data_IF_163657041196
#
_entry.id   IF_163657041196
#
_cell.length_a   1.000
_cell.length_b   1.000
_cell.length_c   1.000
_cell.angle_alpha   90.00
_cell.angle_beta   90.00
_cell.angle_gamma   90.00
#
_symmetry.space_group_name_H-M   'P 1'
#
loop_
_entity.id
_entity.type
_entity.pdbx_description
1 polymer ?
#
# COMPACT_ATOMS: atom_id res chain seq x y z
N UNK A 1 -29.59 11.70 21.09
CA UNK A 1 -28.22 11.04 21.08
C UNK A 1 -28.42 9.87 19.55
N UNK A 2 -29.42 9.69 19.52
CA UNK A 2 -29.47 9.37 18.22
C UNK A 2 -29.00 9.83 16.71
N UNK A 3 -29.16 11.39 16.69
CA UNK A 3 -29.09 12.26 15.38
C UNK A 3 -27.31 12.10 15.11
N UNK A 4 -26.34 12.49 16.64
CA UNK A 4 -24.87 12.73 16.41
C UNK A 4 -24.86 11.00 16.32
N UNK A 5 -25.21 9.76 16.54
CA UNK A 5 -24.60 8.42 16.14
C UNK A 5 -24.83 8.39 14.33
N UNK A 6 -26.01 8.70 14.07
CA UNK A 6 -26.15 8.95 12.68
C UNK A 6 -25.03 10.05 11.80
N UNK A 7 -24.64 11.35 12.60
CA UNK A 7 -23.46 12.09 11.52
C UNK A 7 -22.77 11.12 11.59
N UNK A 8 -21.52 10.39 13.00
CA UNK A 8 -20.82 9.59 13.43
C UNK A 8 -20.29 8.46 12.40
N UNK A 9 -21.76 7.91 12.13
CA UNK A 9 -21.47 6.71 10.90
C UNK A 9 -21.55 7.47 9.64
N UNK A 10 -22.45 8.34 8.98
CA UNK A 10 -21.92 8.97 8.01
C UNK A 10 -20.56 9.53 7.37
N UNK A 11 -19.80 10.29 8.46
CA UNK A 11 -18.38 10.68 8.57
C UNK A 11 -17.76 9.51 8.65
N UNK A 12 -17.72 8.56 9.18
CA UNK A 12 -16.89 7.51 9.14
C UNK A 12 -17.12 7.11 7.70
N UNK A 13 -18.10 6.58 7.20
CA UNK A 13 -18.01 6.09 6.00
C UNK A 13 -17.48 6.65 4.86
N UNK A 14 -17.39 7.80 4.72
CA UNK A 14 -16.80 9.14 3.99
C UNK A 14 -15.69 8.64 3.95
N UNK A 15 -14.43 8.95 4.97
CA UNK A 15 -13.44 9.04 5.62
C UNK A 15 -13.27 7.02 5.31
N UNK A 16 -13.45 6.37 5.26
CA UNK A 16 -13.98 4.87 4.76
C UNK A 16 -13.40 4.91 3.42
N UNK A 17 -14.34 5.55 2.55
CA UNK A 17 -14.40 5.64 0.93
C UNK A 17 -13.37 6.54 0.40
N UNK A 18 -12.85 7.61 1.49
CA UNK A 18 -12.16 8.35 0.23
C UNK A 18 -10.60 8.06 0.93
N UNK A 19 -10.04 6.92 1.77
CA UNK A 19 -9.00 6.19 2.26
C UNK A 19 -9.15 5.17 1.52
N UNK A 20 -8.06 3.70 1.79
CA UNK A 20 -7.77 2.88 1.32
C UNK A 20 -8.46 1.90 2.38
N UNK A 21 -10.11 2.34 2.93
CA UNK A 21 -10.52 1.11 4.62
C UNK A 21 -9.42 1.93 5.41
N UNK A 22 -9.14 2.60 5.55
CA UNK A 22 -8.52 3.21 6.46
C UNK A 22 -7.05 2.60 6.56
N UNK A 23 -6.51 1.64 5.83
CA UNK A 23 -5.26 1.27 5.31
C UNK A 23 -4.22 2.06 4.79
N UNK A 24 -4.24 2.98 4.10
CA UNK A 24 -3.30 3.96 3.87
C UNK A 24 -4.26 5.29 3.97
N UNK A 25 -3.26 6.33 4.39
CA UNK A 25 -3.70 7.89 4.70
C UNK A 25 -2.44 8.86 3.67
N UNK A 26 -1.49 8.24 3.54
CA UNK A 26 -0.26 8.24 2.70
C UNK A 26 -0.25 8.05 0.98
N UNK A 27 0.00 8.65 0.17
CA UNK A 27 0.24 7.78 -1.43
C UNK A 27 1.40 6.79 -1.21
N UNK A 28 2.35 7.21 -0.68
CA UNK A 28 3.01 6.03 -0.55
C UNK A 28 2.62 4.61 0.26
N UNK A 29 1.97 5.12 1.36
CA UNK A 29 1.27 3.60 2.24
C UNK A 29 -0.01 3.38 0.89
N UNK A 30 -0.31 4.14 0.01
CA UNK A 30 -1.59 3.11 -0.60
C UNK A 30 -1.03 2.33 -2.19
N UNK A 31 0.63 3.37 -2.16
CA UNK A 31 1.45 2.23 -3.41
C UNK A 31 2.20 1.07 -2.52
N UNK A 32 2.45 0.79 -1.29
CA UNK A 32 2.50 -0.37 -0.31
C UNK A 32 2.07 -1.75 -0.36
N UNK A 33 0.61 -0.86 -0.15
CA UNK A 33 -0.72 -1.68 -0.52
C UNK A 33 -0.89 -2.39 -1.25
N UNK A 34 -0.60 -1.57 -2.65
CA UNK A 34 -1.17 -1.91 -3.78
C UNK A 34 -0.09 -3.14 -4.34
N UNK A 35 1.21 -2.76 -4.23
CA UNK A 35 2.43 -3.63 -4.11
C UNK A 35 2.10 -4.93 -3.71
N UNK A 36 2.04 -4.82 -2.29
CA UNK A 36 1.69 -6.47 -1.13
C UNK A 36 0.31 -6.96 -1.61
N UNK A 37 -0.59 -6.45 -2.29
CA UNK A 37 -2.08 -6.91 -2.72
C UNK A 37 -1.97 -7.18 -4.35
N UNK A 38 -1.15 -6.78 -5.09
CA UNK A 38 -0.94 -7.23 -6.44
C UNK A 38 0.35 -7.82 -6.81
N UNK A 39 1.09 -8.44 -6.07
CA UNK A 39 2.43 -8.80 -5.45
C UNK A 39 3.08 -9.05 -7.33
N UNK A 40 3.78 -7.65 -7.76
CA UNK A 40 4.06 -7.54 -9.50
C UNK A 40 5.15 -8.75 -9.79
N UNK A 41 5.34 -9.09 -10.90
CA UNK A 41 6.49 -9.85 -10.85
C UNK A 41 7.73 -9.50 -11.46
N UNK A 42 8.48 -9.42 -10.39
CA UNK A 42 9.98 -9.09 -10.26
C UNK A 42 10.63 -9.47 -11.10
N UNK A 43 11.66 -8.78 -12.53
CA UNK A 43 12.20 -9.44 -13.41
C UNK A 43 13.15 -9.49 -13.25
N UNK A 44 13.99 -11.22 -13.74
CA UNK A 44 15.27 -11.07 -13.35
C UNK A 44 16.03 -10.41 -13.63
N UNK A 45 17.02 -9.74 -12.70
CA UNK A 45 17.84 -8.54 -13.32
C UNK A 45 19.52 -9.15 -12.42
N UNK A 46 20.27 -9.14 -12.59
CA UNK A 46 21.46 -8.94 -12.09
C UNK A 46 22.04 -7.32 -11.70
N UNK A 47 22.26 -7.08 -10.51
CA UNK A 47 22.76 -6.10 -10.19
C UNK A 47 24.46 -5.85 -9.51
N UNK A 48 24.66 -4.84 -9.54
CA UNK A 48 25.88 -4.82 -8.93
C UNK A 48 26.06 -3.76 -7.71
N UNK A 49 27.35 -4.44 -6.31
CA UNK A 49 26.87 -3.34 -5.61
C UNK A 49 27.90 -2.71 -5.28
N UNK A 50 27.89 -2.01 -4.54
CA UNK A 50 29.15 -0.66 -4.29
C UNK A 50 30.53 -1.00 -3.82
N UNK A 51 30.87 -2.64 -4.12
CA UNK A 51 31.93 -3.92 -3.64
C UNK A 51 32.48 -4.43 -4.73
N UNK A 52 31.35 -4.33 -5.79
CA UNK A 52 31.19 -5.09 -7.32
C UNK A 52 31.47 -6.20 -7.01
N UNK A 53 30.16 -6.87 -6.24
CA UNK A 53 29.59 -8.68 -6.22
C UNK A 53 28.58 -8.30 -6.66
N UNK A 54 28.09 -9.35 -7.47
CA UNK A 54 26.94 -9.46 -8.33
C UNK A 54 25.65 -10.13 -7.42
N UNK A 55 24.33 -9.47 -7.58
CA UNK A 55 23.32 -9.52 -6.94
C UNK A 55 22.30 -10.16 -7.25
N UNK A 56 21.64 -10.89 -7.98
CA UNK A 56 20.43 -11.78 -8.47
C UNK A 56 19.31 -11.02 -7.83
N UNK A 57 18.72 -10.65 -8.40
CA UNK A 57 16.95 -9.66 -8.27
C UNK A 57 16.14 -10.61 -9.13
N UNK A 58 15.40 -10.79 -8.40
CA UNK A 58 13.66 -11.75 -9.09
C UNK A 58 13.30 -12.93 -8.35
N UNK A 59 12.33 -13.14 -8.64
CA UNK A 59 12.07 -14.85 -8.25
C UNK A 59 13.29 -16.41 -8.23
N UNK A 60 12.91 -17.28 -7.22
CA UNK A 60 13.82 -18.08 -7.01
C UNK A 60 13.60 -18.95 -8.18
#
# INVERSE_FOLDING_TARGET
MLPSCVVILLGAGVLWTATDGFRSFTEEGARRLSAVETQPTIPALVLEDMNGEELSLGPE
#
